data_IF_883540709333
#
_entry.id   IF_883540709333
#
_cell.length_a   1.000
_cell.length_b   1.000
_cell.length_c   1.000
_cell.angle_alpha   90.00
_cell.angle_beta   90.00
_cell.angle_gamma   90.00
#
_symmetry.space_group_name_H-M   'P 1'
#
loop_
_entity.id
_entity.type
_entity.pdbx_description
1 polymer ?
#
# COMPACT_ATOMS: atom_id res chain seq x y z
N UNK A 1 -23.43 -8.24 -17.09
CA UNK A 1 -23.11 -7.41 -16.51
C UNK A 1 -21.32 -7.35 -15.75
N UNK A 2 -20.52 -6.85 -16.68
CA UNK A 2 -19.37 -7.17 -15.45
C UNK A 2 -19.41 -7.10 -14.02
N UNK A 3 -19.30 -8.39 -13.02
CA UNK A 3 -18.55 -8.56 -12.19
C UNK A 3 -17.00 -7.77 -11.87
N UNK A 4 -17.21 -6.96 -11.71
CA UNK A 4 -16.02 -5.65 -11.68
C UNK A 4 -15.09 -6.49 -11.00
N UNK A 5 -13.78 -7.14 -11.19
CA UNK A 5 -12.93 -7.93 -10.77
C UNK A 5 -12.42 -7.45 -9.53
N UNK A 6 -12.97 -7.73 -8.64
CA UNK A 6 -12.73 -7.38 -7.07
C UNK A 6 -11.47 -7.81 -6.43
N UNK A 7 -10.37 -7.23 -6.45
CA UNK A 7 -9.33 -7.49 -5.91
C UNK A 7 -8.92 -7.05 -4.64
N UNK A 8 -7.96 -7.88 -3.68
CA UNK A 8 -7.91 -7.53 -2.59
C UNK A 8 -6.39 -6.61 -2.66
N UNK A 9 -6.82 -5.63 -1.49
CA UNK A 9 -5.73 -4.52 -1.66
C UNK A 9 -5.28 -4.26 0.01
N UNK A 10 -4.16 -4.57 0.06
CA UNK A 10 -3.11 -4.48 1.82
C UNK A 10 -2.32 -3.24 1.71
N UNK A 11 -2.80 -2.35 2.43
CA UNK A 11 -2.51 -1.17 2.33
C UNK A 11 -2.98 -0.08 3.86
N UNK A 12 -2.12 1.04 3.59
CA UNK A 12 -2.41 1.94 5.20
C UNK A 12 -3.00 3.42 4.15
N UNK A 13 -4.32 3.41 4.70
CA UNK A 13 -4.46 4.58 5.15
C UNK A 13 -3.67 6.18 4.88
N UNK A 14 -3.73 6.59 3.99
CA UNK A 14 -2.44 8.25 3.85
C UNK A 14 -3.53 8.82 4.60
N UNK A 15 -3.00 9.14 5.85
CA UNK A 15 -3.40 10.34 7.17
C UNK A 15 -2.52 11.67 6.34
N UNK A 16 -2.99 13.04 7.06
CA UNK A 16 -2.06 14.13 6.74
C UNK A 16 -0.65 14.21 6.58
N UNK A 17 -0.26 13.12 7.99
CA UNK A 17 0.97 12.59 8.02
C UNK A 17 1.69 12.44 7.65
N UNK A 18 1.12 11.17 7.05
CA UNK A 18 1.90 10.03 6.24
C UNK A 18 1.50 11.06 4.55
N UNK A 19 1.23 11.76 3.98
CA UNK A 19 0.71 12.92 2.89
C UNK A 19 1.91 13.60 2.94
N UNK A 20 2.65 14.39 4.06
CA UNK A 20 3.76 14.99 4.17
C UNK A 20 4.71 14.60 3.69
N UNK A 21 5.02 12.82 4.48
CA UNK A 21 6.28 12.66 3.95
C UNK A 21 6.07 12.05 2.49
N UNK A 22 5.29 11.42 2.45
CA UNK A 22 5.39 10.91 0.56
C UNK A 22 5.60 12.47 -0.81
N UNK A 23 5.14 13.65 -0.04
CA UNK A 23 5.10 14.91 -0.56
C UNK A 23 6.44 15.06 -1.24
N UNK A 24 7.49 14.51 -0.44
CA UNK A 24 8.98 14.96 0.19
C UNK A 24 10.00 13.59 0.11
N UNK A 25 9.34 12.50 -0.86
CA UNK A 25 9.60 11.28 -0.61
C UNK A 25 11.74 11.38 -0.61
N UNK A 26 11.90 10.29 0.03
CA UNK A 26 13.82 9.93 0.35
C UNK A 26 14.05 9.70 -1.15
N UNK A 27 15.23 10.13 -1.56
CA UNK A 27 15.93 10.13 -2.87
C UNK A 27 15.83 8.58 -3.35
N UNK A 28 16.03 8.48 -4.33
CA UNK A 28 15.84 6.88 -5.22
C UNK A 28 14.19 6.22 -4.75
N UNK A 29 13.23 6.59 -4.19
CA UNK A 29 12.37 5.72 -3.58
C UNK A 29 11.27 5.54 -4.72
N UNK A 30 11.40 6.01 -5.77
CA UNK A 30 10.60 5.96 -7.11
C UNK A 30 10.26 4.51 -7.50
N UNK A 31 11.79 3.65 -7.57
CA UNK A 31 11.73 2.16 -8.10
C UNK A 31 10.38 1.41 -7.28
N UNK A 32 10.15 1.69 -6.04
CA UNK A 32 9.03 1.05 -4.95
C UNK A 32 7.60 1.47 -5.90
N UNK A 33 7.45 2.04 -6.87
CA UNK A 33 6.12 2.69 -7.54
C UNK A 33 6.27 1.76 -9.25
N UNK A 34 4.85 0.90 -9.64
CA UNK A 34 5.55 0.51 -10.98
C UNK A 34 3.76 0.58 -11.46
N UNK A 35 3.81 2.19 -12.02
CA UNK A 35 2.41 1.70 -12.95
C UNK A 35 2.19 0.57 -13.16
N UNK A 36 0.85 -0.46 -13.39
CA UNK A 36 0.35 -1.29 -13.52
C UNK A 36 1.05 -2.70 -13.20
N UNK A 37 1.84 -3.03 -12.19
CA UNK A 37 2.20 -3.80 -11.68
C UNK A 37 2.00 -4.03 -10.33
N UNK A 38 1.37 -5.13 -9.97
CA UNK A 38 0.77 -5.24 -8.58
C UNK A 38 1.95 -6.03 -7.67
N UNK A 39 3.20 -6.21 -7.52
CA UNK A 39 4.06 -6.55 -6.90
C UNK A 39 4.56 -5.21 -6.90
N UNK A 40 4.51 -4.12 -7.08
CA UNK A 40 4.87 -2.40 -6.63
C UNK A 40 3.77 -1.60 -6.04
N UNK A 41 4.26 -1.08 -4.72
CA UNK A 41 3.21 0.10 -4.07
C UNK A 41 2.66 0.97 -5.25
N UNK A 42 0.92 0.85 -4.64
CA UNK A 42 0.32 1.29 -5.74
C UNK A 42 -0.69 3.11 -4.48
N UNK A 43 -0.87 4.12 -4.86
CA UNK A 43 -1.71 4.80 -4.72
C UNK A 43 -3.38 4.79 -5.35
N UNK A 44 -3.79 3.91 -4.24
CA UNK A 44 -5.17 4.16 -4.55
C UNK A 44 -6.38 4.74 -4.15
N UNK A 45 -7.71 5.93 -4.46
CA UNK A 45 -8.87 6.38 -4.19
C UNK A 45 -9.70 5.27 -3.55
N UNK A 46 -10.12 5.17 -2.58
CA UNK A 46 -11.32 4.35 -2.01
C UNK A 46 -12.31 5.35 -1.50
N UNK A 47 -13.59 5.65 -2.53
CA UNK A 47 -14.27 6.76 -2.27
C UNK A 47 -13.41 7.92 -1.88
N UNK A 48 -14.02 8.63 -0.60
CA UNK A 48 -12.64 9.86 -0.05
C UNK A 48 -11.38 9.64 0.23
N UNK A 49 -11.48 8.32 0.34
CA UNK A 49 -10.01 8.39 1.09
C UNK A 49 -9.29 7.63 0.24
N UNK A 50 -7.39 8.41 0.27
CA UNK A 50 -6.42 7.45 -0.61
C UNK A 50 -5.88 6.34 0.34
N UNK A 51 -5.35 5.23 0.06
CA UNK A 51 -5.03 4.47 0.32
C UNK A 51 -3.04 4.18 -0.37
N UNK A 52 -2.24 3.64 0.28
CA UNK A 52 -0.93 3.67 -0.27
C UNK A 52 -0.81 2.10 0.22
N UNK A 53 -0.35 0.87 -0.52
CA UNK A 53 -0.27 -0.43 -0.71
C UNK A 53 -0.08 -1.54 -2.10
N UNK A 54 -0.80 -2.50 -1.48
CA UNK A 54 -0.25 -3.16 -2.54
C UNK A 54 -1.42 -4.01 -2.88
N UNK A 55 -2.02 -4.64 -4.58
CA UNK A 55 -2.56 -5.78 -4.42
C UNK A 55 -2.30 -7.15 -4.55
N UNK A 56 -3.04 -8.08 -4.08
CA UNK A 56 -3.06 -9.32 -3.89
C UNK A 56 -3.42 -9.72 -5.23
N UNK A 57 -2.83 -11.25 -5.56
CA UNK A 57 -2.89 -12.03 -6.90
C UNK A 57 -4.43 -13.14 -6.05
N UNK A 58 -5.01 -13.62 -7.12
CA UNK A 58 -6.00 -14.35 -6.77
C UNK A 58 -4.88 -15.99 -6.47
N UNK A 59 -5.74 -16.60 -5.42
CA UNK A 59 -4.86 -17.29 -4.46
C UNK A 59 -3.38 -16.89 -3.49
N UNK A 60 -3.68 -15.99 -3.80
CA UNK A 60 -2.64 -15.44 -2.49
C UNK A 60 -2.71 -16.93 -0.81
N UNK A 61 -1.28 -16.90 -0.87
CA UNK A 61 -1.68 -17.59 0.88
C UNK A 61 -1.49 -16.63 1.60
N UNK A 62 -2.22 -17.09 2.56
CA UNK A 62 -2.89 -16.23 4.07
C UNK A 62 -1.40 -16.15 4.71
N UNK A 63 -1.07 -17.45 4.88
CA UNK A 63 0.97 -17.64 5.63
C UNK A 63 1.54 -16.51 5.20
N UNK A 64 1.37 -16.13 3.62
CA UNK A 64 2.53 -15.03 3.16
C UNK A 64 1.87 -13.78 3.46
N UNK A 65 0.68 -13.65 4.35
CA UNK A 65 -0.19 -12.23 4.04
C UNK A 65 0.58 -10.83 5.45
N UNK A 66 1.47 -11.36 6.45
CA UNK A 66 2.29 -10.81 7.19
C UNK A 66 2.98 -10.77 6.50
N UNK A 67 4.04 -10.77 5.69
CA UNK A 67 4.81 -11.00 4.67
C UNK A 67 4.88 -9.78 3.95
N UNK A 68 3.44 -9.55 3.39
CA UNK A 68 3.27 -8.66 2.98
C UNK A 68 3.17 -7.13 3.25
N UNK A 69 2.38 -7.51 4.59
CA UNK A 69 1.90 -6.25 5.53
C UNK A 69 3.39 -5.79 6.12
N UNK A 70 3.97 -6.54 6.45
CA UNK A 70 5.83 -5.94 7.04
C UNK A 70 6.35 -5.60 6.12
N UNK A 71 5.90 -5.89 4.44
CA UNK A 71 6.87 -4.79 3.19
C UNK A 71 6.25 -3.82 3.15
N UNK A 72 4.81 -3.63 2.77
CA UNK A 72 3.96 -2.43 2.68
C UNK A 72 4.84 -1.00 3.66
N UNK A 73 4.96 -1.83 4.89
CA UNK A 73 5.05 -1.06 5.89
C UNK A 73 6.73 -0.34 5.90
N UNK A 74 7.69 -1.69 5.39
CA UNK A 74 8.71 -1.61 5.39
C UNK A 74 9.10 -0.04 4.63
N UNK A 75 8.42 -0.46 3.16
CA UNK A 75 8.61 0.49 1.92
C UNK A 75 8.33 1.38 2.26
N UNK A 76 7.03 1.96 3.02
CA UNK A 76 6.50 2.92 2.92
C UNK A 76 7.41 4.26 4.09
N UNK A 77 7.90 3.59 5.11
CA UNK A 77 8.83 3.91 6.20
C UNK A 77 10.16 4.38 5.24
N UNK A 78 10.39 3.55 4.30
CA UNK A 78 11.63 4.16 3.94
C UNK A 78 11.64 5.41 2.88
N UNK A 79 9.84 5.48 2.45
CA UNK A 79 9.53 6.53 1.29
C UNK A 79 9.52 8.00 2.07
N UNK A 80 8.32 7.79 3.38
CA UNK A 80 8.10 8.62 3.90
C UNK A 80 9.17 9.30 5.15
N UNK A 81 10.27 8.75 5.35
CA UNK A 81 10.60 8.37 6.46
C UNK A 81 10.24 8.13 7.72
N UNK A 82 10.81 8.35 8.93
CA UNK A 82 10.41 7.92 10.16
C UNK A 82 9.10 8.32 10.72
N UNK A 83 8.53 8.37 10.16
CA UNK A 83 7.36 7.97 10.46
C UNK A 83 7.01 6.70 11.66
N UNK A 84 6.43 6.75 12.88
CA UNK A 84 6.09 5.49 13.34
C UNK A 84 5.07 4.97 12.85
N UNK A 85 4.40 4.26 11.76
CA UNK A 85 3.63 3.41 11.40
C UNK A 85 3.69 2.47 12.66
N UNK A 86 2.58 2.03 13.12
CA UNK A 86 2.11 1.50 13.95
C UNK A 86 1.80 0.03 13.16
N UNK A 87 1.59 -1.11 13.83
CA UNK A 87 1.42 -2.55 13.54
C UNK A 87 0.08 -2.56 12.95
N UNK A 88 -0.88 -2.51 13.59
CA UNK A 88 -2.44 -2.38 13.39
C UNK A 88 -2.60 -1.44 11.90
N UNK A 89 -1.57 -0.64 11.54
CA UNK A 89 -1.82 0.54 10.26
C UNK A 89 -2.60 -0.25 8.93
N UNK A 90 -2.05 -1.50 8.86
CA UNK A 90 -2.34 -2.08 7.54
C UNK A 90 -3.54 -2.99 7.58
N UNK A 91 -4.06 -2.56 6.73
CA UNK A 91 -5.40 -3.06 6.65
C UNK A 91 -5.52 -3.95 4.96
N UNK A 92 -6.36 -4.80 5.28
CA UNK A 92 -7.29 -5.29 3.68
C UNK A 92 -8.67 -4.88 3.21
N UNK A 93 -8.27 -4.11 2.09
CA UNK A 93 -9.36 -3.42 1.50
C UNK A 93 -10.15 -4.58 0.15
N UNK A 94 -11.11 -4.49 0.01
CA UNK A 94 -11.90 -4.78 -1.19
C UNK A 94 -12.15 -3.44 -2.13
N UNK A 95 -11.40 -4.20 -4.02
CA UNK A 95 -11.38 -2.77 -4.48
C UNK A 95 -12.08 -3.35 -6.20
#
# INVERSE_FOLDING_TARGET
>A
MAEMDKRLFVGIKISTKLQHGLDSPAPGTDRYFKENNTDYLQIINQGDEKLIGRFLKDGFPVGDLDNVSRNVRSIIRIIAGDHRLEEDSVHIYVR
#
